data_IF_484588669352
#
_entry.id   IF_484588669352
#
_cell.length_a   1.000
_cell.length_b   1.000
_cell.length_c   1.000
_cell.angle_alpha   90.00
_cell.angle_beta   90.00
_cell.angle_gamma   90.00
#
_symmetry.space_group_name_H-M   'P 1'
#
loop_
_entity.id
_entity.type
_entity.pdbx_description
1 polymer ?
#
# COMPACT_ATOMS: atom_id res chain seq x y z
N UNK A 1 17.00 -13.99 15.58
CA UNK A 1 16.08 -13.62 14.70
C UNK A 1 16.85 -14.22 13.25
N UNK A 2 16.46 -14.99 12.60
CA UNK A 2 17.25 -15.51 11.58
C UNK A 2 16.34 -14.00 10.33
N UNK A 3 17.28 -13.71 9.98
CA UNK A 3 17.30 -12.71 8.62
C UNK A 3 17.16 -13.56 7.41
N UNK A 4 16.17 -13.33 6.66
CA UNK A 4 15.95 -14.27 5.66
C UNK A 4 15.62 -12.98 4.57
N UNK A 5 16.09 -12.91 3.25
CA UNK A 5 15.67 -12.70 2.31
C UNK A 5 14.74 -13.04 1.02
N UNK A 6 13.36 -12.52 1.13
CA UNK A 6 12.52 -12.91 0.03
C UNK A 6 12.11 -12.21 -0.86
N UNK A 7 11.56 -12.35 -1.80
CA UNK A 7 11.20 -11.48 -3.07
C UNK A 7 9.92 -10.64 -2.44
N UNK A 8 9.63 -9.69 -2.84
CA UNK A 8 7.86 -9.17 -3.05
C UNK A 8 7.16 -10.50 -3.15
N UNK A 9 7.26 -10.68 -4.72
CA UNK A 9 6.31 -11.91 -5.31
C UNK A 9 6.09 -12.85 -4.27
N UNK A 10 7.23 -13.33 -3.79
CA UNK A 10 7.06 -14.51 -2.58
C UNK A 10 6.16 -14.27 -1.78
N UNK A 11 6.30 -13.04 -1.16
CA UNK A 11 5.32 -12.78 -0.11
C UNK A 11 3.97 -12.59 -0.15
N UNK A 12 3.56 -12.30 -1.30
CA UNK A 12 2.37 -11.73 -1.76
C UNK A 12 1.72 -13.02 -2.57
N UNK A 13 2.82 -14.24 -3.03
CA UNK A 13 2.12 -15.54 -3.22
C UNK A 13 1.59 -15.86 -1.80
N UNK A 14 2.54 -16.13 -0.93
CA UNK A 14 2.37 -16.27 0.77
C UNK A 14 1.11 -16.28 1.37
N UNK A 15 0.78 -14.91 1.13
CA UNK A 15 -0.77 -14.05 1.34
C UNK A 15 -1.86 -14.99 0.50
N UNK A 16 -1.34 -14.84 -0.85
CA UNK A 16 -2.31 -15.59 -1.75
C UNK A 16 -2.82 -16.66 -0.65
N UNK A 17 -2.06 -18.28 -1.26
CA UNK A 17 -2.03 -18.95 -0.84
C UNK A 17 -2.16 -19.38 0.83
N UNK A 18 -2.69 -18.08 1.46
CA UNK A 18 -2.78 -18.33 2.52
C UNK A 18 -1.95 -18.96 3.53
N UNK A 19 -0.34 -18.95 3.68
CA UNK A 19 0.41 -19.34 4.32
C UNK A 19 0.75 -18.55 5.15
N UNK A 20 0.66 -17.36 4.86
CA UNK A 20 0.65 -15.64 5.51
C UNK A 20 -0.47 -15.51 6.24
N UNK A 21 -0.65 -15.35 7.59
CA UNK A 21 -1.71 -14.84 7.72
C UNK A 21 -1.53 -13.63 9.27
N UNK A 22 -2.79 -13.37 9.75
CA UNK A 22 -2.49 -12.14 10.55
C UNK A 22 -2.94 -12.57 11.65
N UNK A 23 -2.42 -12.03 12.70
CA UNK A 23 -2.35 -12.29 14.28
C UNK A 23 -4.23 -11.94 14.84
N UNK A 24 -4.61 -11.99 15.32
CA UNK A 24 -5.92 -11.06 16.04
C UNK A 24 -5.44 -9.70 16.19
N UNK A 25 -4.25 -9.51 16.86
CA UNK A 25 -3.98 -8.73 17.46
C UNK A 25 -4.11 -7.16 16.87
N UNK A 26 -3.51 -7.56 15.55
CA UNK A 26 -3.68 -6.68 13.92
C UNK A 26 -4.44 -5.87 13.80
N UNK A 27 -4.26 -4.52 14.14
CA UNK A 27 -5.42 -3.54 13.53
C UNK A 27 -6.12 -3.71 12.02
N UNK A 28 -6.88 -2.71 11.65
CA UNK A 28 -7.58 -3.02 10.10
C UNK A 28 -6.81 -2.52 9.41
N UNK A 29 -6.68 -2.12 8.06
CA UNK A 29 -5.83 -1.89 6.86
C UNK A 29 -6.60 -0.42 6.78
N UNK A 30 -6.06 0.54 6.84
CA UNK A 30 -6.21 1.90 6.53
C UNK A 30 -5.91 2.69 5.74
N UNK A 31 -5.01 2.17 5.22
CA UNK A 31 -4.07 2.97 3.86
C UNK A 31 -4.96 3.36 3.06
N UNK A 32 -4.90 4.40 2.45
CA UNK A 32 -5.10 4.89 1.23
C UNK A 32 -4.49 4.86 0.04
N UNK A 33 -4.94 5.26 -0.94
CA UNK A 33 -4.45 4.56 -2.22
C UNK A 33 -3.20 5.86 -2.20
N UNK A 34 -2.91 6.98 -1.86
CA UNK A 34 -1.78 8.24 -1.80
C UNK A 34 -0.91 7.32 -1.05
N UNK A 35 -1.47 6.90 0.01
CA UNK A 35 0.03 6.03 0.74
C UNK A 35 0.79 4.82 0.03
N UNK A 36 -0.69 4.07 -0.70
CA UNK A 36 0.23 2.76 -1.53
C UNK A 36 0.99 3.71 -2.68
N UNK A 37 0.82 4.90 -3.28
CA UNK A 37 1.51 5.46 -4.34
C UNK A 37 3.31 5.94 -4.06
N UNK A 38 2.94 5.92 -2.73
CA UNK A 38 4.24 6.36 -1.68
C UNK A 38 4.93 5.58 -1.99
N UNK A 39 4.49 3.91 -1.24
CA UNK A 39 5.30 2.96 -1.52
C UNK A 39 5.95 2.78 -2.48
N UNK A 40 4.89 2.50 -3.42
CA UNK A 40 5.56 2.18 -5.15
C UNK A 40 6.01 3.15 -5.56
N UNK A 41 6.71 4.15 -5.35
CA UNK A 41 7.42 5.54 -5.57
C UNK A 41 8.80 5.18 -5.02
N UNK A 42 8.61 4.87 -3.53
CA UNK A 42 9.74 4.37 -2.57
C UNK A 42 10.65 2.94 -3.18
N UNK A 43 9.82 1.98 -3.48
CA UNK A 43 9.93 0.67 -4.35
C UNK A 43 10.62 0.77 -6.31
N UNK A 44 10.26 1.83 -6.58
CA UNK A 44 10.69 2.13 -7.94
C UNK A 44 12.55 2.66 -7.99
N UNK A 45 11.51 3.80 -6.98
CA UNK A 45 13.63 4.74 -6.61
C UNK A 45 14.88 4.01 -5.79
N UNK A 46 14.29 2.81 -5.54
CA UNK A 46 15.10 2.02 -4.70
C UNK A 46 15.48 2.29 -3.58
N UNK A 47 14.22 2.92 -2.78
CA UNK A 47 14.91 3.73 -1.77
C UNK A 47 14.18 2.81 -0.13
N UNK A 48 14.76 2.70 1.22
CA UNK A 48 14.59 1.83 1.92
C UNK A 48 13.10 2.02 2.13
N UNK A 49 12.27 0.65 1.74
CA UNK A 49 10.79 0.42 2.56
C UNK A 49 10.28 -0.17 3.55
N UNK A 50 11.99 -0.30 4.78
CA UNK A 50 11.68 -1.02 6.02
C UNK A 50 11.56 -2.40 6.14
N UNK A 51 11.58 -2.76 6.79
CA UNK A 51 11.52 -4.51 7.13
C UNK A 51 10.35 -5.19 6.83
N UNK A 52 9.95 -6.42 6.68
CA UNK A 52 9.19 -7.32 7.25
C UNK A 52 9.28 -8.34 8.25
N UNK A 53 8.42 -8.18 9.36
CA UNK A 53 8.79 -8.81 10.60
C UNK A 53 7.76 -10.12 10.48
N UNK A 54 8.04 -11.65 10.05
CA UNK A 54 7.36 -13.23 10.39
C UNK A 54 7.53 -13.85 11.53
N UNK A 55 6.73 -14.71 12.09
CA UNK A 55 6.90 -14.98 12.90
C UNK A 55 6.20 -16.60 12.78
N UNK A 56 6.94 -17.22 12.68
CA UNK A 56 6.82 -18.65 12.27
C UNK A 56 6.36 -19.95 13.79
N UNK A 57 4.96 -20.45 13.88
CA UNK A 57 4.73 -20.87 14.96
C UNK A 57 3.66 -22.07 14.14
N UNK A 58 3.64 -23.30 15.30
CA UNK A 58 2.24 -24.09 15.26
C UNK A 58 1.90 -24.30 16.20
N UNK A 59 1.48 -23.29 17.13
CA UNK A 59 0.53 -22.78 18.04
C UNK A 59 -0.51 -22.05 17.83
N UNK A 60 -1.69 -22.90 17.90
CA UNK A 60 -3.30 -22.11 17.68
C UNK A 60 -2.94 -20.91 18.05
N UNK A 61 -3.35 -19.74 17.44
CA UNK A 61 -3.31 -18.00 17.19
C UNK A 61 -3.98 -17.76 16.76
N UNK A 62 -5.67 -17.04 17.85
CA UNK A 62 -6.59 -16.40 17.01
C UNK A 62 -6.18 -15.45 15.83
N UNK A 63 -6.31 -15.44 14.38
CA UNK A 63 -6.55 -15.00 13.22
C UNK A 63 -7.22 -14.20 12.77
N UNK A 64 -6.74 -13.23 11.90
CA UNK A 64 -7.46 -11.80 11.33
C UNK A 64 -7.49 -12.87 10.18
N UNK A 65 -8.40 -12.47 8.94
CA UNK A 65 -8.57 -12.25 7.82
C UNK A 65 -7.87 -10.75 7.22
N UNK A 66 -6.95 -10.87 5.92
CA UNK A 66 -6.29 -9.72 5.18
C UNK A 66 -7.21 -9.08 4.74
N UNK A 67 -7.02 -7.34 4.43
CA UNK A 67 -7.79 -6.79 3.54
C UNK A 67 -8.03 -7.24 2.08
N UNK A 68 -7.17 -8.14 1.75
CA UNK A 68 -6.87 -9.00 0.35
C UNK A 68 -7.88 -10.36 0.05
N UNK A 69 -8.23 -10.63 -1.12
CA UNK A 69 -8.67 -12.40 -1.01
C UNK A 69 -7.72 -12.99 -0.94
N UNK A 70 -7.68 -13.99 -0.20
CA UNK A 70 -6.78 -15.91 0.06
C UNK A 70 -7.81 -16.70 -0.05
N UNK A 71 -6.65 -17.74 -0.24
CA UNK A 71 -6.75 -19.12 -0.73
C UNK A 71 -7.14 -19.63 0.92
N UNK A 72 -8.02 -20.68 1.02
CA UNK A 72 -8.01 -21.60 1.99
C UNK A 72 -6.83 -22.35 2.23
N UNK A 73 -5.88 -22.16 2.55
CA UNK A 73 -4.53 -23.32 2.95
C UNK A 73 -4.96 -24.53 3.88
N UNK A 74 -4.86 -25.67 3.18
CA UNK A 74 -5.06 -27.01 3.55
C UNK A 74 -3.90 -27.28 5.13
N UNK A 75 -2.52 -26.11 4.97
CA UNK A 75 -1.46 -27.01 6.27
C UNK A 75 -1.94 -26.29 7.09
N UNK A 76 -1.11 -27.35 7.95
CA UNK A 76 -1.36 -26.57 9.06
C UNK A 76 -0.47 -25.26 10.02
N UNK A 77 0.75 -25.14 9.44
CA UNK A 77 1.88 -24.47 9.79
C UNK A 77 1.70 -23.29 8.78
N UNK A 78 1.80 -22.38 9.52
CA UNK A 78 0.77 -20.80 9.39
C UNK A 78 2.36 -20.10 9.33
N UNK A 79 2.23 -19.05 9.04
CA UNK A 79 3.67 -17.49 9.27
C UNK A 79 2.75 -16.90 9.65
N UNK A 80 2.93 -15.83 11.02
CA UNK A 80 1.85 -14.86 11.14
C UNK A 80 2.67 -13.36 10.69
N UNK A 81 2.40 -12.51 10.50
CA UNK A 81 2.97 -10.89 10.16
C UNK A 81 2.38 -10.62 11.08
N UNK A 82 3.83 -10.01 11.76
CA UNK A 82 3.52 -9.00 13.07
C UNK A 82 3.60 -7.74 12.69
N UNK A 83 4.86 -7.46 11.72
CA UNK A 83 5.13 -5.97 11.34
C UNK A 83 4.66 -6.08 9.59
N UNK A 84 4.85 -5.00 9.02
CA UNK A 84 4.30 -4.96 7.61
C UNK A 84 3.02 -4.77 6.51
N UNK A 85 1.69 -5.68 7.84
CA UNK A 85 0.93 -5.32 7.41
C UNK A 85 0.31 -4.64 6.29
N UNK A 86 0.65 -3.25 6.46
CA UNK A 86 -0.02 -2.26 5.53
C UNK A 86 0.32 -2.28 4.35
N UNK A 87 2.20 -2.56 4.01
CA UNK A 87 2.67 -2.02 3.12
C UNK A 87 2.63 -3.37 1.96
N UNK A 88 2.57 -5.25 3.12
CA UNK A 88 2.56 -6.01 2.46
C UNK A 88 0.69 -6.20 1.42
N UNK A 89 -0.13 -5.76 2.44
CA UNK A 89 -1.21 -5.94 1.98
C UNK A 89 -1.83 -4.80 0.60
N UNK A 90 -0.68 -3.73 0.83
CA UNK A 90 -1.07 -2.96 -0.45
C UNK A 90 -0.46 -3.25 -1.64
N UNK A 91 1.02 -4.51 -1.46
CA UNK A 91 1.38 -4.62 -2.30
C UNK A 91 0.83 -5.94 -3.27
N UNK A 92 0.40 -6.64 -1.98
CA UNK A 92 -0.91 -7.89 -3.06
C UNK A 92 -1.93 -7.27 -3.59
N UNK A 93 -2.82 -6.25 -3.27
CA UNK A 93 -3.40 -5.89 -4.16
C UNK A 93 -3.06 -5.19 -5.45
N UNK A 94 -1.92 -4.34 -5.32
CA UNK A 94 -1.83 -3.80 -6.84
C UNK A 94 -0.98 -4.81 -7.71
N UNK A 95 -0.25 -5.73 -6.97
CA UNK A 95 0.08 -6.51 -8.00
C UNK A 95 -0.32 -7.65 -8.50
N UNK A 96 -1.82 -8.13 -7.76
CA UNK A 96 -2.88 -9.24 -8.17
C UNK A 96 -4.00 -8.11 -8.53
N UNK A 97 -3.54 -6.92 -8.82
CA UNK A 97 -4.85 -6.33 -9.48
C UNK A 97 -6.33 -6.28 -8.82
N UNK A 98 -6.20 -6.62 -7.26
CA UNK A 98 -7.63 -7.06 -6.42
C UNK A 98 -7.95 -5.67 -5.69
N UNK A 99 -9.51 -5.52 -5.80
CA UNK A 99 -9.71 -4.40 -4.50
C UNK A 99 -9.18 -4.98 -2.79
N UNK A 100 -9.26 -3.59 -1.97
CA UNK A 100 -8.84 -4.10 -0.51
C UNK A 100 -10.32 -3.22 0.10
N UNK A 101 -10.45 -4.51 0.98
CA UNK A 101 -11.44 -4.30 2.14
C UNK A 101 -11.13 -3.17 3.29
N UNK A 102 -11.46 -1.74 3.16
CA UNK A 102 -11.61 -0.85 3.97
C UNK A 102 -12.97 -0.38 4.31
N UNK A 103 -13.01 -0.30 5.78
CA UNK A 103 -14.23 -0.49 6.92
C UNK A 103 -15.46 -0.93 6.23
N UNK A 104 -15.13 -2.42 5.72
CA UNK A 104 -16.36 -2.79 5.04
C UNK A 104 -16.76 -2.70 3.13
N UNK A 105 -15.83 -1.78 2.73
CA UNK A 105 -16.13 -1.12 1.55
C UNK A 105 -15.14 -1.98 0.36
N UNK A 106 -15.14 -2.49 -0.33
CA UNK A 106 -14.01 -3.15 -1.34
C UNK A 106 -13.73 -1.33 -2.67
N UNK A 107 -12.71 -1.06 -2.10
CA UNK A 107 -12.11 0.07 -2.78
C UNK A 107 -10.94 -0.62 -3.89
N UNK A 108 -11.42 -0.35 -5.45
CA UNK A 108 -9.27 -0.82 -6.17
C UNK A 108 -8.27 0.40 -5.37
N UNK A 109 -7.50 0.17 -6.03
CA UNK A 109 -6.22 0.65 -6.26
C UNK A 109 -5.68 0.97 -7.35
N UNK A 110 -6.01 2.06 -7.98
CA UNK A 110 -6.08 2.38 -9.52
C UNK A 110 -4.33 3.07 -9.38
N UNK A 111 -3.44 2.77 -9.78
CA UNK A 111 -2.10 3.72 -9.74
C UNK A 111 -1.93 3.54 -11.53
N UNK A 112 -1.64 5.04 -12.01
CA UNK A 112 -1.24 5.10 -13.46
C UNK A 112 0.57 5.77 -13.10
N UNK A 113 1.19 4.65 -14.45
CA UNK A 113 2.82 5.36 -14.14
C UNK A 113 3.17 6.20 -14.95
N UNK A 114 3.59 6.92 -14.86
CA UNK A 114 3.61 8.56 -15.72
C UNK A 114 5.13 8.41 -16.28
N UNK A 115 4.91 7.86 -17.50
CA UNK A 115 5.87 7.66 -18.67
C UNK A 115 6.56 9.55 -18.86
N UNK A 116 5.99 10.54 -18.45
CA UNK A 116 7.00 11.51 -18.82
C UNK A 116 7.68 11.98 -17.41
N UNK A 117 7.97 11.05 -16.35
CA UNK A 117 8.38 11.48 -15.48
C UNK A 117 10.20 11.47 -15.12
N UNK A 118 10.52 12.43 -14.26
CA UNK A 118 12.25 13.18 -14.55
C UNK A 118 12.63 11.97 -13.55
N UNK A 119 13.65 11.43 -14.26
CA UNK A 119 14.65 10.25 -13.26
C UNK A 119 15.24 11.19 -12.15
N UNK A 120 15.37 12.56 -11.93
CA UNK A 120 15.70 12.93 -10.49
C UNK A 120 15.36 12.94 -9.71
N UNK A 121 16.45 12.98 -8.58
CA UNK A 121 16.16 13.09 -7.28
C UNK A 121 14.83 13.89 -6.79
N UNK A 122 13.82 13.45 -7.08
CA UNK A 122 12.92 14.75 -6.21
C UNK A 122 12.97 14.61 -4.82
N UNK A 123 13.42 14.64 -3.73
CA UNK A 123 13.56 14.89 -2.35
C UNK A 123 12.07 16.54 -1.88
N UNK A 124 11.09 15.32 -2.33
CA UNK A 124 9.81 16.12 -1.83
C UNK A 124 9.68 14.95 -1.10
N UNK A 125 9.82 14.90 0.35
CA UNK A 125 9.58 13.87 1.23
C UNK A 125 8.60 14.79 1.93
N UNK A 126 7.40 15.62 1.36
CA UNK A 126 6.62 15.81 2.68
C UNK A 126 6.00 14.54 2.47
N UNK A 127 6.07 13.70 3.66
CA UNK A 127 5.50 12.90 4.10
C UNK A 127 4.37 13.80 5.00
N UNK A 128 3.24 13.79 4.66
CA UNK A 128 1.94 14.22 5.60
C UNK A 128 1.89 13.22 6.75
N UNK A 129 2.44 13.53 7.54
CA UNK A 129 2.28 12.52 9.16
C UNK A 129 0.90 12.80 9.53
N UNK A 130 0.52 13.94 9.12
CA UNK A 130 -0.18 15.09 10.75
C UNK A 130 -1.44 15.12 9.56
N UNK A 131 -2.24 14.07 8.79
CA UNK A 131 -3.52 14.23 8.51
C UNK A 131 -4.70 13.52 9.54
N UNK A 132 -5.25 14.24 10.42
CA UNK A 132 -6.42 13.70 11.22
C UNK A 132 -7.53 13.01 10.12
N UNK A 133 -7.34 11.87 10.15
CA UNK A 133 -7.77 10.60 8.94
C UNK A 133 -8.98 10.64 9.15
N UNK A 134 -9.94 11.64 9.30
CA UNK A 134 -11.59 11.67 9.28
C UNK A 134 -12.24 12.51 7.82
N UNK A 135 -11.29 13.25 6.89
CA UNK A 135 -11.70 13.67 5.44
C UNK A 135 -12.00 12.45 4.37
N UNK A 136 -12.92 12.09 4.02
CA UNK A 136 -13.96 11.44 2.99
C UNK A 136 -13.14 12.33 2.07
N UNK A 137 -11.71 11.51 1.34
CA UNK A 137 -11.06 12.13 0.01
C UNK A 137 -11.93 11.57 -0.87
N UNK A 138 -12.76 10.51 -0.99
CA UNK A 138 -12.63 10.07 -2.03
C UNK A 138 -14.05 11.23 -2.98
N UNK A 139 -14.47 12.19 -2.10
CA UNK A 139 -14.87 13.37 -3.09
C UNK A 139 -14.73 13.69 -4.28
N UNK A 140 -14.92 14.48 -5.33
CA UNK A 140 -13.94 14.98 -6.67
C UNK A 140 -13.57 16.28 -6.34
N UNK A 141 -12.55 16.76 -5.26
CA UNK A 141 -12.42 18.05 -4.35
C UNK A 141 -11.42 17.96 -3.86
N UNK A 142 -10.98 16.94 -2.91
CA UNK A 142 -9.76 17.11 -1.87
C UNK A 142 -8.25 17.17 -2.64
N UNK A 143 -8.47 18.52 -3.46
CA UNK A 143 -6.80 19.24 -3.53
C UNK A 143 -6.39 19.61 -1.66
N UNK A 144 -5.45 19.28 -1.30
CA UNK A 144 -4.74 19.31 -0.39
C UNK A 144 -4.89 21.04 0.34
N UNK A 145 -4.88 21.53 1.29
CA UNK A 145 -5.14 22.74 1.43
C UNK A 145 -3.90 23.06 0.99
N UNK A 146 -2.73 23.27 0.62
CA UNK A 146 -2.01 23.85 -0.38
C UNK A 146 -1.81 23.86 -2.31
N UNK A 147 -2.83 22.70 -2.21
CA UNK A 147 -3.10 23.22 -4.05
C UNK A 147 -4.39 23.46 -4.33
N UNK A 148 -4.66 24.24 -3.50
CA UNK A 148 -6.50 25.05 -4.10
C UNK A 148 -5.67 26.33 -4.50
N UNK A 149 -4.58 26.83 -4.07
CA UNK A 149 -3.93 28.11 -4.41
C UNK A 149 -2.33 27.99 -5.54
N UNK A 150 -2.35 26.76 -6.21
CA UNK A 150 -1.33 26.54 -6.83
C UNK A 150 -1.77 26.67 -8.17
N UNK A 151 -1.08 27.57 -9.67
CA UNK A 151 -1.26 27.65 -10.62
C UNK A 151 -1.17 26.12 -11.41
N UNK A 152 -2.40 25.89 -12.72
CA UNK A 152 -2.20 24.60 -13.37
C UNK A 152 -0.41 24.73 -13.72
N UNK A 153 0.52 25.42 -14.03
CA UNK A 153 1.89 25.29 -14.69
C UNK A 153 2.32 24.00 -13.25
N UNK A 154 2.27 25.28 -12.14
CA UNK A 154 2.70 24.49 -10.92
C UNK A 154 2.32 22.61 -10.78
N UNK A 155 1.20 22.95 -10.75
CA UNK A 155 0.16 21.30 -10.59
C UNK A 155 1.01 20.53 -11.93
N UNK A 156 1.20 20.77 -12.73
CA UNK A 156 2.00 20.52 -13.73
C UNK A 156 3.26 20.22 -13.84
N UNK A 157 3.96 20.64 -13.29
CA UNK A 157 5.67 20.75 -12.76
C UNK A 157 5.50 19.69 -11.37
N UNK A 158 4.55 19.87 -10.64
CA UNK A 158 4.47 18.33 -9.98
C UNK A 158 4.27 17.72 -10.19
N UNK A 159 3.23 16.90 -10.84
CA UNK A 159 3.00 15.95 -12.64
C UNK A 159 3.95 15.12 -12.49
N UNK A 160 4.45 16.29 -13.32
CA UNK A 160 5.90 15.79 -14.00
C UNK A 160 7.29 15.31 -13.46
N UNK A 161 7.05 15.43 -12.32
CA UNK A 161 8.00 15.02 -11.02
C UNK A 161 7.31 13.82 -10.19
N UNK A 162 6.37 13.23 -10.01
CA UNK A 162 5.67 11.89 -9.66
C UNK A 162 6.02 10.95 -10.75
N UNK A 163 6.70 9.53 -10.16
CA UNK A 163 6.60 8.77 -11.20
C UNK A 163 5.50 7.90 -10.97
N UNK A 164 4.76 7.94 -9.91
CA UNK A 164 3.21 7.40 -9.98
C UNK A 164 2.05 8.11 -9.23
N UNK A 165 0.81 8.27 -9.92
CA UNK A 165 -0.55 8.84 -9.81
C UNK A 165 -1.54 8.01 -9.58
N UNK A 166 -2.40 8.51 -8.19
CA UNK A 166 -3.80 7.93 -8.21
C UNK A 166 -4.65 8.12 -9.10
N UNK A 167 -5.36 7.37 -9.99
CA UNK A 167 -6.44 7.42 -10.50
C UNK A 167 -7.64 8.74 -9.99
N UNK A 168 -7.82 9.72 -10.73
CA UNK A 168 -9.24 10.63 -9.87
C UNK A 168 -10.48 10.70 -11.18
N UNK A 169 -11.49 10.49 -11.03
CA UNK A 169 -12.86 10.62 -11.94
C UNK A 169 -12.71 11.86 -12.74
N UNK A 170 -11.82 12.41 -12.68
CA UNK A 170 -11.45 13.99 -13.31
C UNK A 170 -10.76 14.15 -14.76
N UNK A 171 -10.05 12.57 -15.07
CA UNK A 171 -9.27 12.59 -16.25
C UNK A 171 -9.81 12.29 -17.28
N UNK A 172 -11.20 11.92 -17.23
CA UNK A 172 -11.97 11.17 -18.18
C UNK A 172 -12.97 12.07 -19.15
#
# INVERSE_FOLDING_TARGET
>A
MAKAEASVEELVMMIERGELRLPEIQRQYVWRSTRVRDLMESLYRGYPSGAILLWETDEDVPLRDFSVSQEKNPFKTVRLLLDGQQRLTSLSAVIRGQPVNVRGRQKPIELLFNLEHRDELAFATEVDEDGDDDDDADEPGNVTDDDVDSSDDELQERFNRMTFVVATKKLV
#
